data_IF_055938047276
#
_entry.id   IF_055938047276
#
_cell.length_a   1.000
_cell.length_b   1.000
_cell.length_c   1.000
_cell.angle_alpha   90.00
_cell.angle_beta   90.00
_cell.angle_gamma   90.00
#
_symmetry.space_group_name_H-M   'P 1'
#
loop_
_entity.id
_entity.type
_entity.pdbx_description
1 polymer ?
#
# COMPACT_ATOMS: atom_id res chain seq x y z
N UNK A 1 -2.30 -5.04 15.59
CA UNK A 1 -2.43 -5.62 14.30
C UNK A 1 -3.22 -4.89 13.05
N UNK A 2 -2.48 -4.60 11.83
CA UNK A 2 -2.85 -3.52 10.90
C UNK A 2 -3.98 -4.49 10.08
N UNK A 3 -5.07 -4.16 9.91
CA UNK A 3 -5.84 -4.36 8.77
C UNK A 3 -5.20 -3.70 7.22
N UNK A 4 -5.55 -4.30 6.36
CA UNK A 4 -5.10 -3.48 5.17
C UNK A 4 -5.85 -2.43 5.02
N UNK A 5 -5.56 -0.98 5.31
CA UNK A 5 -5.80 0.01 4.96
C UNK A 5 -5.59 0.32 3.22
N UNK A 6 -6.72 0.45 2.46
CA UNK A 6 -6.95 0.66 1.19
C UNK A 6 -7.83 1.84 1.01
N UNK A 7 -7.06 2.74 -0.13
CA UNK A 7 -7.61 3.63 -0.78
C UNK A 7 -8.56 2.61 -1.92
N UNK A 8 -9.30 3.13 -2.58
CA UNK A 8 -10.34 2.05 -3.70
C UNK A 8 -10.83 3.24 -4.95
N UNK A 9 -10.57 3.11 -6.00
CA UNK A 9 -11.12 3.45 -7.44
C UNK A 9 -12.20 2.40 -7.74
N UNK A 10 -13.22 2.71 -8.21
CA UNK A 10 -14.67 2.10 -8.83
C UNK A 10 -15.00 2.71 -9.44
N UNK A 11 -15.44 1.75 -10.90
CA UNK A 11 -15.70 2.50 -11.85
C UNK A 11 -17.56 1.91 -12.41
N UNK A 12 -17.86 2.61 -13.44
CA UNK A 12 -19.45 2.52 -12.95
C UNK A 12 -19.72 1.90 -14.58
N UNK A 13 -20.30 0.35 -14.42
CA UNK A 13 -20.27 -0.26 -15.70
C UNK A 13 -21.60 -0.13 -16.26
N UNK A 14 -22.62 0.48 -15.73
CA UNK A 14 -23.91 0.42 -16.04
C UNK A 14 -24.65 1.45 -17.06
N UNK A 15 -24.67 0.94 -18.44
CA UNK A 15 -25.06 2.24 -19.41
C UNK A 15 -24.99 2.87 -19.22
N UNK A 16 -26.40 3.40 -18.19
CA UNK A 16 -26.82 4.82 -18.05
C UNK A 16 -25.73 5.73 -17.16
N UNK A 17 -24.52 5.37 -16.44
CA UNK A 17 -23.86 5.83 -15.68
C UNK A 17 -22.94 5.33 -16.10
N UNK A 18 -22.26 5.12 -17.02
CA UNK A 18 -21.28 4.21 -17.75
C UNK A 18 -19.93 5.34 -17.81
N UNK A 19 -18.46 4.59 -16.92
CA UNK A 19 -17.54 5.76 -16.72
C UNK A 19 -17.68 6.54 -15.36
N UNK A 20 -18.59 6.58 -14.92
CA UNK A 20 -18.21 7.39 -13.01
C UNK A 20 -17.36 6.62 -12.67
N UNK A 21 -17.20 7.53 -11.70
CA UNK A 21 -15.87 7.55 -10.50
C UNK A 21 -16.46 7.37 -9.24
N UNK A 22 -16.10 6.04 -8.48
CA UNK A 22 -16.40 6.68 -6.98
C UNK A 22 -14.85 6.35 -6.44
N UNK A 23 -14.58 7.52 -5.67
CA UNK A 23 -13.45 6.67 -4.98
C UNK A 23 -13.61 6.59 -2.90
N UNK A 24 -13.04 5.36 -2.44
CA UNK A 24 -13.23 5.66 -0.87
C UNK A 24 -12.54 4.59 -0.20
N UNK A 25 -12.57 4.59 0.98
CA UNK A 25 -11.44 3.87 2.00
C UNK A 25 -12.26 2.29 1.87
N UNK A 26 -11.37 1.17 2.32
CA UNK A 26 -11.86 -0.09 2.48
C UNK A 26 -10.81 -0.70 3.23
N UNK A 27 -11.17 -1.50 4.14
CA UNK A 27 -10.45 -2.35 4.94
C UNK A 27 -10.42 -3.69 4.66
N UNK A 28 -11.51 -4.08 3.61
CA UNK A 28 -12.10 -5.45 2.95
C UNK A 28 -12.52 -5.37 2.01
N UNK A 29 -11.91 -4.83 0.52
CA UNK A 29 -12.49 -4.81 -0.97
C UNK A 29 -13.72 -5.93 -1.82
N UNK A 30 -13.77 -6.87 -0.73
CA UNK A 30 -14.54 -7.16 -1.73
C UNK A 30 -16.08 -7.39 -0.59
N UNK A 31 -15.83 -7.63 0.49
CA UNK A 31 -17.26 -6.84 1.03
C UNK A 31 -17.75 -6.03 0.74
N UNK A 32 -17.06 -4.41 0.30
CA UNK A 32 -17.24 -3.20 0.31
C UNK A 32 -17.42 -3.02 -1.12
N UNK A 33 -17.31 -3.92 -2.45
CA UNK A 33 -18.00 -3.56 -3.19
C UNK A 33 -19.20 -4.32 -3.57
N UNK A 34 -19.45 -5.21 -2.77
CA UNK A 34 -21.23 -5.74 -2.48
C UNK A 34 -21.91 -4.98 -1.77
N UNK A 35 -21.39 -4.58 -0.98
CA UNK A 35 -21.91 -2.88 -0.59
C UNK A 35 -22.45 -2.28 -1.50
N UNK A 36 -21.41 -2.10 -2.29
CA UNK A 36 -21.95 -0.65 -3.27
C UNK A 36 -23.12 -1.19 -4.02
N UNK A 37 -23.01 -1.96 -4.73
CA UNK A 37 -23.91 -2.95 -5.89
C UNK A 37 -25.64 -3.15 -5.19
N UNK A 38 -25.12 -4.00 -4.06
CA UNK A 38 -26.27 -3.89 -3.30
C UNK A 38 -27.25 -2.58 -2.10
N UNK A 39 -26.60 -1.58 -2.37
CA UNK A 39 -26.93 0.00 -2.61
C UNK A 39 -26.78 0.42 -1.18
N UNK A 40 -27.12 1.56 -0.64
CA UNK A 40 -27.60 2.15 0.35
C UNK A 40 -28.23 1.25 1.78
N UNK A 41 -28.96 0.73 1.37
CA UNK A 41 -29.77 -0.57 2.52
C UNK A 41 -29.07 -1.65 2.73
N UNK A 42 -27.74 -1.83 2.28
CA UNK A 42 -26.74 -2.48 2.46
C UNK A 42 -25.69 -2.20 3.06
N UNK A 43 -25.31 -1.06 3.44
CA UNK A 43 -24.20 -0.24 3.75
C UNK A 43 -23.29 0.31 2.86
N UNK A 44 -24.08 0.22 1.17
CA UNK A 44 -23.39 1.26 0.07
C UNK A 44 -23.49 2.54 0.42
N UNK A 45 -21.98 3.38 0.27
CA UNK A 45 -22.56 4.68 0.14
C UNK A 45 -23.46 5.56 -0.69
N UNK A 46 -24.39 6.51 -0.08
CA UNK A 46 -25.60 7.29 -0.70
C UNK A 46 -25.74 7.39 -2.53
N UNK A 47 -23.92 8.04 -2.99
CA UNK A 47 -23.37 8.30 -4.31
C UNK A 47 -23.38 6.95 -4.91
N UNK A 48 -23.61 5.71 -4.73
CA UNK A 48 -23.54 4.53 -5.51
C UNK A 48 -24.68 3.61 -5.39
N UNK A 49 -25.43 4.32 -4.77
CA UNK A 49 -26.99 3.42 -4.17
C UNK A 49 -27.74 3.57 -5.57
N UNK A 50 -28.35 2.61 -6.33
CA UNK A 50 -29.05 2.47 -7.68
C UNK A 50 -28.60 2.72 -8.95
N UNK A 51 -26.75 2.89 -8.82
CA UNK A 51 -26.33 3.04 -9.91
C UNK A 51 -25.10 2.11 -10.23
N UNK A 52 -25.22 0.83 -9.81
CA UNK A 52 -24.42 -0.22 -10.15
C UNK A 52 -24.97 -0.60 -11.52
N UNK A 53 -24.51 -1.66 -11.95
CA UNK A 53 -22.95 -2.27 -11.18
C UNK A 53 -21.88 -1.44 -11.11
N UNK A 54 -20.62 -1.95 -10.13
CA UNK A 54 -19.57 -1.09 -9.91
C UNK A 54 -19.01 -1.88 -9.87
N UNK A 55 -17.81 -1.87 -10.05
CA UNK A 55 -16.08 -2.75 -10.20
C UNK A 55 -15.34 -1.84 -9.62
N UNK A 56 -14.40 -2.12 -8.81
CA UNK A 56 -13.58 -2.09 -7.80
C UNK A 56 -12.23 -2.43 -9.56
N UNK A 57 -11.58 -1.08 -9.52
CA UNK A 57 -10.73 -1.58 -10.57
C UNK A 57 -8.95 -1.10 -10.32
N UNK A 58 -9.15 -0.47 -8.94
CA UNK A 58 -7.50 -0.28 -8.54
C UNK A 58 -7.72 0.33 -6.98
N UNK A 59 -6.72 -0.27 -5.97
CA UNK A 59 -6.38 -0.31 -4.94
C UNK A 59 -4.81 0.32 -4.41
N UNK A 60 -5.09 1.19 -3.84
CA UNK A 60 -3.91 1.76 -3.36
C UNK A 60 -3.79 1.27 -1.84
N UNK A 61 -2.69 0.63 -1.50
CA UNK A 61 -2.58 0.26 0.35
C UNK A 61 -1.39 0.22 0.80
N UNK A 62 -0.92 -0.41 1.93
CA UNK A 62 0.03 -0.21 2.60
C UNK A 62 0.06 1.46 3.22
N UNK A 63 -0.84 1.85 3.42
CA UNK A 63 -0.89 3.18 4.85
C UNK A 63 -0.60 2.39 5.71
N UNK A 64 0.12 3.20 6.34
CA UNK A 64 0.71 3.19 8.08
C UNK A 64 -0.22 3.58 9.32
N UNK A 65 -1.37 3.57 8.75
CA UNK A 65 -2.47 4.28 9.68
C UNK A 65 -4.02 4.57 8.82
N UNK A 66 -4.99 3.76 9.30
CA UNK A 66 -6.12 4.66 9.04
C UNK A 66 -6.32 6.41 8.86
N UNK A 67 -5.81 7.46 9.67
CA UNK A 67 -5.49 8.72 9.03
C UNK A 67 -4.66 8.97 8.41
N UNK A 68 -3.92 8.03 7.95
CA UNK A 68 -2.77 8.35 6.60
C UNK A 68 -4.09 8.06 5.80
N UNK A 69 -4.31 6.91 5.07
CA UNK A 69 -5.47 6.50 4.56
C UNK A 69 -6.39 7.70 3.97
N UNK A 70 -7.16 7.68 5.18
CA UNK A 70 -8.09 9.25 4.65
C UNK A 70 -8.21 10.45 4.42
N UNK A 71 -6.55 10.70 4.84
CA UNK A 71 -6.13 11.54 4.42
C UNK A 71 -5.68 12.12 2.85
N UNK A 72 -5.27 10.72 2.80
CA UNK A 72 -5.19 10.33 1.11
C UNK A 72 -6.30 9.95 0.02
N UNK A 73 -7.73 9.75 0.76
CA UNK A 73 -8.95 9.36 0.56
C UNK A 73 -9.83 11.11 -0.15
N UNK A 74 -9.40 11.62 0.99
CA UNK A 74 -9.64 12.63 0.77
C UNK A 74 -9.73 13.89 -0.49
N UNK A 75 -7.81 13.93 -0.24
CA UNK A 75 -7.15 14.64 -1.62
C UNK A 75 -7.35 14.33 -2.86
N UNK A 76 -7.79 12.88 -2.93
CA UNK A 76 -8.27 12.11 -4.12
C UNK A 76 -9.35 12.91 -4.97
N UNK A 77 -10.30 12.63 -3.65
CA UNK A 77 -11.60 12.91 -4.04
C UNK A 77 -11.53 14.67 -4.32
N UNK A 78 -11.07 15.43 -3.66
CA UNK A 78 -11.00 16.93 -3.26
C UNK A 78 -9.67 17.37 -4.31
N UNK A 79 -9.01 17.23 -5.19
CA UNK A 79 -7.79 17.65 -5.67
C UNK A 79 -7.61 19.04 -5.70
N UNK A 80 -9.00 19.96 -6.01
CA UNK A 80 -8.18 21.46 -6.13
C UNK A 80 -8.84 22.20 -5.00
N UNK A 81 -8.51 21.59 -3.70
CA UNK A 81 -9.39 21.62 -2.42
C UNK A 81 -8.03 21.44 -1.80
N UNK A 82 -7.63 20.57 -1.48
CA UNK A 82 -5.94 19.91 -1.29
C UNK A 82 -4.92 20.98 -1.56
N UNK A 83 -4.41 21.56 -0.70
CA UNK A 83 -2.92 22.40 -0.86
C UNK A 83 -1.85 21.82 -1.14
N UNK A 84 -2.08 20.76 -0.76
CA UNK A 84 -1.10 19.65 -1.82
C UNK A 84 -0.57 19.22 -3.14
N UNK A 85 -2.48 19.77 -3.82
CA UNK A 85 -2.30 19.67 -5.28
C UNK A 85 -2.91 20.69 -5.85
N UNK A 86 -2.88 21.92 -5.25
CA UNK A 86 -2.98 23.23 -6.52
C UNK A 86 -2.04 23.17 -7.28
N UNK A 87 -1.11 22.38 -7.92
CA UNK A 87 -0.50 22.49 -9.32
C UNK A 87 -1.23 21.41 -10.37
N UNK A 88 -2.11 20.79 -9.76
CA UNK A 88 -3.27 19.73 -10.46
C UNK A 88 -4.01 20.52 -11.31
N UNK A 89 -3.74 20.35 -12.49
CA UNK A 89 -4.89 21.29 -13.17
C UNK A 89 -6.18 20.54 -13.59
N UNK A 90 -7.40 21.51 -13.55
CA UNK A 90 -8.73 20.92 -13.41
C UNK A 90 -9.18 19.84 -14.59
N UNK A 91 -9.68 18.98 -14.55
CA UNK A 91 -10.39 18.18 -15.35
C UNK A 91 -10.39 18.77 -16.92
N UNK A 92 -10.52 18.56 -17.66
CA UNK A 92 -10.24 18.98 -18.91
C UNK A 92 -11.61 18.43 -19.73
N UNK A 93 -12.99 18.99 -20.36
CA UNK A 93 -14.02 18.55 -20.80
C UNK A 93 -13.94 17.52 -21.56
N UNK A 94 -13.42 16.94 -22.24
CA UNK A 94 -12.89 15.77 -22.96
C UNK A 94 -11.94 14.74 -22.46
N UNK A 95 -12.02 15.05 -20.85
CA UNK A 95 -10.71 14.06 -20.48
C UNK A 95 -11.95 13.29 -19.56
N UNK A 96 -12.06 12.01 -20.07
CA UNK A 96 -12.84 10.91 -19.30
C UNK A 96 -12.29 10.96 -17.63
N UNK A 97 -13.38 10.76 -16.43
CA UNK A 97 -13.72 11.08 -15.27
C UNK A 97 -12.49 9.93 -14.76
N UNK A 98 -12.06 8.45 -15.18
CA UNK A 98 -11.12 8.13 -14.91
C UNK A 98 -9.69 8.20 -15.04
N UNK A 99 -9.41 8.94 -16.25
CA UNK A 99 -8.05 9.55 -16.53
C UNK A 99 -7.67 10.69 -15.57
N UNK A 100 -8.88 11.43 -15.27
CA UNK A 100 -8.64 12.66 -14.36
C UNK A 100 -8.40 11.75 -13.14
N UNK A 101 -8.67 11.34 -12.73
CA UNK A 101 -8.41 10.70 -11.31
C UNK A 101 -6.97 10.08 -10.99
N UNK A 102 -6.63 9.05 -12.14
CA UNK A 102 -5.75 8.25 -12.42
C UNK A 102 -4.56 9.69 -12.09
N UNK A 103 -4.32 10.56 -12.98
CA UNK A 103 -3.73 11.84 -13.02
C UNK A 103 -3.01 12.50 -11.89
N UNK A 104 -4.71 12.51 -11.21
CA UNK A 104 -4.60 12.97 -9.58
C UNK A 104 -4.21 11.74 -8.99
N UNK A 105 -4.24 10.83 -8.70
CA UNK A 105 -3.50 9.63 -8.00
C UNK A 105 -1.54 9.92 -8.49
N UNK A 106 -1.78 9.67 -9.84
CA UNK A 106 0.16 10.28 -10.15
C UNK A 106 0.37 11.19 -9.53
N UNK A 107 0.05 12.41 -9.35
CA UNK A 107 0.81 13.32 -8.31
C UNK A 107 0.70 13.15 -7.46
N UNK A 108 -0.18 12.71 -6.47
CA UNK A 108 -0.35 11.97 -5.14
C UNK A 108 0.90 11.30 -4.62
N UNK A 109 1.23 10.79 -5.74
CA UNK A 109 2.27 9.50 -5.54
C UNK A 109 3.76 10.00 -5.85
N UNK A 110 3.86 11.33 -6.20
CA UNK A 110 5.18 11.87 -6.07
C UNK A 110 5.15 13.56 -4.93
N UNK A 111 4.00 13.66 -4.14
CA UNK A 111 3.71 14.43 -3.36
C UNK A 111 3.80 14.44 -1.79
N UNK A 112 4.84 15.04 -1.42
CA UNK A 112 5.20 14.79 0.63
C UNK A 112 3.46 14.92 1.11
N UNK A 113 3.21 13.84 2.07
CA UNK A 113 3.92 12.93 2.53
C UNK A 113 4.01 11.66 1.50
N UNK A 114 2.93 11.57 0.66
CA UNK A 114 2.65 10.75 0.22
C UNK A 114 3.96 9.52 -0.69
N UNK A 115 4.72 10.75 -1.11
CA UNK A 115 5.85 9.92 -1.66
C UNK A 115 6.79 9.15 -1.26
N UNK A 116 6.98 9.38 0.17
CA UNK A 116 8.04 8.53 1.03
C UNK A 116 7.44 7.30 1.89
N UNK A 117 6.01 7.04 1.53
CA UNK A 117 5.17 5.87 2.13
C UNK A 117 5.54 5.07 1.15
N UNK A 118 5.18 3.67 2.44
CA UNK A 118 5.60 2.48 1.47
C UNK A 118 4.25 1.66 0.39
N UNK A 119 3.83 2.80 -0.49
CA UNK A 119 2.41 2.22 -0.81
C UNK A 119 2.60 1.13 -1.65
N UNK A 120 1.54 0.50 -2.49
CA UNK A 120 2.10 -0.51 -3.25
C UNK A 120 -0.10 -0.18 -4.05
N UNK A 121 0.27 -0.03 -5.40
CA UNK A 121 -0.89 0.55 -6.52
C UNK A 121 -1.00 -1.04 -6.55
N UNK A 122 -2.33 -1.41 -6.80
CA UNK A 122 -2.56 -2.62 -7.50
C UNK A 122 -4.06 -2.56 -8.65
N UNK A 123 -3.76 -2.90 -9.42
CA UNK A 123 -4.85 -3.06 -10.56
C UNK A 123 -6.02 -4.35 -10.30
N UNK A 124 -7.20 -4.18 -9.86
CA UNK A 124 -7.64 -5.25 -9.79
C UNK A 124 -8.66 -6.23 -11.36
N UNK A 125 -8.17 -5.91 -12.12
CA UNK A 125 -9.24 -5.88 -13.19
C UNK A 125 -8.31 -5.37 -14.27
N UNK A 126 -7.45 -6.33 -15.24
CA UNK A 126 -6.40 -6.16 -16.25
C UNK A 126 -7.34 -4.87 -17.05
N UNK A 127 -8.63 -5.23 -17.97
CA UNK A 127 -9.09 -4.33 -18.77
C UNK A 127 -9.35 -3.21 -18.19
N UNK A 128 -9.16 -2.64 -16.83
CA UNK A 128 -8.90 -1.19 -17.07
C UNK A 128 -7.63 -0.49 -16.39
N UNK A 129 -6.92 -1.35 -16.48
CA UNK A 129 -5.38 -0.89 -16.53
C UNK A 129 -5.26 0.35 -17.46
N UNK A 130 -4.03 1.48 -17.05
CA UNK A 130 -3.96 2.41 -18.07
C UNK A 130 -2.69 3.08 -17.53
N UNK A 131 -1.50 3.11 -18.79
CA UNK A 131 -0.15 3.15 -17.79
C UNK A 131 -0.61 4.86 -17.23
N UNK A 132 0.49 5.20 -16.93
CA UNK A 132 0.44 6.39 -15.57
C UNK A 132 0.93 7.29 -16.94
N UNK A 133 0.72 8.65 -16.93
CA UNK A 133 1.23 9.95 -17.73
C UNK A 133 3.16 9.80 -17.85
N UNK A 134 3.68 10.10 -18.80
CA UNK A 134 4.99 10.00 -18.63
C UNK A 134 5.60 11.26 -17.94
N UNK A 135 6.55 10.85 -16.81
CA UNK A 135 7.76 10.94 -15.83
C UNK A 135 6.12 11.41 -14.55
N UNK A 136 5.14 10.52 -14.39
CA UNK A 136 4.64 10.72 -13.41
C UNK A 136 4.28 9.49 -13.03
N UNK A 137 5.38 8.52 -13.04
CA UNK A 137 5.18 7.09 -12.78
C UNK A 137 5.48 7.19 -10.94
N UNK A 138 5.18 6.00 -10.47
CA UNK A 138 4.93 5.60 -9.20
C UNK A 138 6.66 5.77 -8.85
N UNK A 139 7.04 6.42 -7.45
CA UNK A 139 8.39 6.10 -7.28
C UNK A 139 8.61 4.84 -7.12
N UNK A 140 10.08 3.94 -7.56
CA UNK A 140 10.61 3.07 -7.58
C UNK A 140 10.43 2.05 -6.45
N UNK A 141 10.04 2.86 -4.86
CA UNK A 141 9.70 2.20 -4.04
C UNK A 141 8.28 1.28 -3.69
N UNK A 142 7.09 1.95 -4.96
CA UNK A 142 6.20 1.76 -4.39
C UNK A 142 5.61 1.01 -5.78
N UNK A 143 5.78 -0.38 -5.56
CA UNK A 143 5.23 -1.59 -6.76
C UNK A 143 3.75 -0.94 -7.04
N UNK A 144 3.71 -1.81 -8.23
CA UNK A 144 2.68 -1.53 -8.88
C UNK A 144 2.23 -3.09 -9.17
N UNK A 145 1.20 -3.72 -8.83
CA UNK A 145 0.72 -4.97 -8.33
C UNK A 145 -0.67 -5.40 -9.59
N UNK A 146 -0.85 -6.93 -9.53
CA UNK A 146 -2.31 -6.94 -10.11
C UNK A 146 -2.54 -8.33 -9.45
N UNK A 147 -4.13 -8.14 -10.12
CA UNK A 147 -4.83 -9.17 -9.59
C UNK A 147 -5.92 -9.19 -8.51
N UNK A 148 -6.86 -9.60 -8.04
CA UNK A 148 -7.84 -9.49 -6.95
C UNK A 148 -6.53 -9.60 -5.61
N UNK A 149 -7.57 -9.13 -4.53
CA UNK A 149 -6.98 -9.11 -3.31
C UNK A 149 -8.23 -9.65 -1.93
N UNK A 150 -7.78 -10.55 -1.20
CA UNK A 150 -8.74 -10.85 0.13
C UNK A 150 -8.14 -10.75 0.98
N UNK A 151 -8.98 -9.91 2.11
CA UNK A 151 -8.65 -10.01 3.33
C UNK A 151 -8.74 -10.78 3.94
N UNK A 152 -7.43 -11.34 4.47
CA UNK A 152 -7.19 -12.72 5.60
C UNK A 152 -8.12 -11.91 6.68
N UNK A 153 -8.59 -13.01 7.16
CA UNK A 153 -9.36 -13.15 8.20
C UNK A 153 -8.48 -13.40 9.50
N UNK A 154 -8.20 -12.52 10.43
CA UNK A 154 -7.34 -13.40 11.51
C UNK A 154 -7.72 -14.43 12.30
N UNK A 155 -7.23 -15.52 11.49
CA UNK A 155 -7.90 -16.51 11.94
C UNK A 155 -6.71 -17.14 12.50
N UNK A 156 -6.17 -16.59 14.09
CA UNK A 156 -5.37 -17.28 15.14
C UNK A 156 -3.76 -16.55 14.79
N UNK A 157 -3.24 -16.23 15.91
CA UNK A 157 -1.87 -16.69 15.95
C UNK A 157 -1.50 -17.51 15.83
N UNK A 158 -0.45 -17.92 15.00
CA UNK A 158 0.64 -19.20 15.11
C UNK A 158 0.74 -19.26 16.38
N UNK A 159 0.75 -20.39 17.23
CA UNK A 159 1.43 -20.61 18.56
C UNK A 159 2.51 -20.59 17.86
N UNK A 160 3.55 -20.14 19.11
CA UNK A 160 4.72 -20.30 18.71
C UNK A 160 4.99 -22.06 18.76
N UNK A 161 5.21 -22.74 18.00
CA UNK A 161 5.61 -23.93 17.53
C UNK A 161 6.38 -23.90 18.52
N UNK A 162 6.37 -25.11 19.35
CA UNK A 162 7.67 -25.59 20.39
C UNK A 162 9.25 -25.04 20.45
N UNK A 163 9.96 -24.63 21.45
CA UNK A 163 11.17 -24.03 21.83
C UNK A 163 12.00 -25.14 21.02
N UNK A 164 12.75 -25.42 19.82
CA UNK A 164 14.44 -25.42 20.04
C UNK A 164 14.80 -24.90 18.05
N UNK A 165 15.44 -23.76 18.18
CA UNK A 165 16.49 -23.50 17.26
C UNK A 165 16.96 -22.03 18.48
N UNK A 166 17.77 -22.40 19.31
CA UNK A 166 18.73 -21.13 19.34
C UNK A 166 19.34 -20.52 18.42
N UNK A 167 18.76 -19.29 17.71
CA UNK A 167 19.01 -18.48 16.59
C UNK A 167 19.85 -17.54 17.84
N UNK A 168 21.00 -17.44 18.41
CA UNK A 168 21.52 -16.36 18.82
C UNK A 168 21.27 -15.14 18.74
N UNK A 169 20.55 -14.56 19.74
CA UNK A 169 19.73 -13.34 19.60
C UNK A 169 20.71 -12.64 19.71
N UNK A 170 21.04 -11.45 18.65
CA UNK A 170 21.52 -10.46 18.65
C UNK A 170 21.06 -8.99 20.22
N UNK A 171 21.89 -9.38 21.06
CA UNK A 171 21.40 -8.57 22.20
C UNK A 171 21.71 -7.06 21.92
N UNK A 172 22.19 -6.54 20.69
CA UNK A 172 22.91 -5.11 20.64
C UNK A 172 22.76 -4.53 19.43
N UNK A 173 22.42 -3.20 19.41
CA UNK A 173 22.25 -2.57 18.04
C UNK A 173 23.50 -2.47 17.17
N UNK A 174 22.77 -2.94 16.17
CA UNK A 174 24.51 -2.71 15.23
C UNK A 174 24.85 -1.63 14.87
N UNK A 175 24.27 -0.69 15.19
CA UNK A 175 24.72 0.79 14.77
C UNK A 175 25.53 1.73 15.85
N UNK A 176 24.70 1.10 17.30
CA UNK A 176 25.20 2.47 18.54
C UNK A 176 25.57 1.59 19.22
N UNK A 177 25.73 0.10 19.08
CA UNK A 177 26.41 -0.99 19.91
C UNK A 177 25.66 -0.99 21.46
N UNK A 178 24.72 -0.32 21.84
CA UNK A 178 23.76 -0.07 23.30
C UNK A 178 23.28 -1.73 23.03
N UNK A 179 22.91 -2.10 24.71
CA UNK A 179 21.69 -3.29 24.70
C UNK A 179 20.74 -2.83 24.31
N UNK A 180 19.60 -4.09 24.33
CA UNK A 180 17.89 -3.78 23.70
C UNK A 180 17.49 -3.85 25.12
N UNK A 181 16.93 -2.58 25.14
CA UNK A 181 16.01 -2.92 26.99
C UNK A 181 14.92 -3.94 27.03
N UNK A 182 14.67 -4.67 27.83
CA UNK A 182 13.37 -5.32 28.17
C UNK A 182 11.89 -4.91 28.06
N UNK A 183 11.16 -4.97 26.91
CA UNK A 183 9.95 -4.33 27.03
C UNK A 183 9.40 -4.08 25.46
N UNK A 184 8.23 -3.57 25.44
CA UNK A 184 7.41 -3.11 24.57
C UNK A 184 7.65 -2.25 23.59
N UNK A 185 8.85 -1.20 24.57
CA UNK A 185 9.48 -0.42 23.98
C UNK A 185 10.83 -0.13 23.00
N UNK A 186 11.61 -1.36 23.12
CA UNK A 186 12.48 -1.03 22.54
C UNK A 186 12.86 -2.16 21.36
N UNK A 187 11.86 -3.02 20.85
CA UNK A 187 11.50 -4.25 20.08
C UNK A 187 13.01 -3.47 18.83
N UNK A 188 13.76 -4.62 18.52
CA UNK A 188 14.53 -4.11 17.41
C UNK A 188 13.77 -4.71 16.12
N UNK A 189 14.81 -4.15 14.80
CA UNK A 189 14.25 -4.62 13.62
C UNK A 189 15.51 -5.38 13.47
N UNK A 190 14.89 -6.17 12.57
CA UNK A 190 16.30 -7.13 11.96
C UNK A 190 15.44 -7.46 10.26
N UNK A 191 16.96 -7.52 10.03
CA UNK A 191 16.70 -7.68 8.52
C UNK A 191 16.38 -8.90 8.01
N UNK A 192 15.54 -8.88 7.00
CA UNK A 192 14.51 -9.91 6.32
C UNK A 192 15.63 -10.55 5.39
N UNK A 193 16.87 -10.39 4.90
CA UNK A 193 17.74 -11.18 4.56
C UNK A 193 18.08 -12.60 4.79
N UNK A 194 18.06 -13.56 4.59
CA UNK A 194 18.47 -14.90 4.67
C UNK A 194 19.14 -14.90 5.18
N UNK A 195 19.94 -15.86 6.66
CA UNK A 195 21.48 -15.81 7.07
C UNK A 195 22.29 -14.50 7.85
N UNK A 196 21.08 -13.26 7.85
CA UNK A 196 21.91 -11.96 7.75
C UNK A 196 21.33 -11.84 9.67
N UNK A 197 22.12 -11.32 10.72
CA UNK A 197 21.62 -11.34 11.65
C UNK A 197 21.14 -10.19 12.75
N UNK A 198 21.77 -8.98 11.78
CA UNK A 198 21.55 -7.66 12.02
C UNK A 198 20.46 -7.37 12.92
N UNK A 199 20.04 -6.46 14.16
CA UNK A 199 19.28 -5.94 14.39
C UNK A 199 20.19 -4.75 14.78
N UNK A 200 18.91 -3.53 14.81
CA UNK A 200 19.00 -2.43 14.74
C UNK A 200 17.72 -1.65 15.73
N UNK A 201 18.27 -0.21 16.90
CA UNK A 201 16.74 0.01 17.29
C UNK A 201 16.68 0.57 15.95
N UNK A 202 15.08 1.38 15.77
CA UNK A 202 14.36 2.09 14.35
C UNK A 202 14.78 3.26 13.92
N UNK A 203 15.25 3.68 15.58
CA UNK A 203 15.62 5.44 15.10
C UNK A 203 17.47 5.32 14.81
N UNK A 204 17.91 4.54 15.41
CA UNK A 204 19.40 4.28 15.00
C UNK A 204 19.51 3.78 13.48
N UNK A 205 18.88 3.12 12.78
CA UNK A 205 18.74 2.94 11.79
C UNK A 205 17.95 3.42 10.51
N UNK A 206 17.22 3.95 11.30
CA UNK A 206 16.62 5.31 10.41
C UNK A 206 17.53 6.33 10.15
N UNK A 207 17.97 6.76 10.88
CA UNK A 207 19.07 8.04 10.87
C UNK A 207 20.09 7.67 10.26
N UNK A 208 20.73 5.75 10.03
CA UNK A 208 21.67 5.67 9.11
C UNK A 208 21.58 5.48 8.19
N UNK A 209 19.97 5.01 7.28
CA UNK A 209 19.25 5.45 6.09
C UNK A 209 19.18 6.69 5.79
N UNK A 210 19.06 7.62 6.32
CA UNK A 210 18.78 9.23 6.13
C UNK A 210 19.79 10.08 5.84
N UNK A 211 21.35 9.46 6.26
CA UNK A 211 22.48 10.26 6.57
C UNK A 211 22.66 11.43 5.05
N UNK A 212 22.35 10.80 3.94
CA UNK A 212 22.53 11.45 2.98
C UNK A 212 20.90 12.58 2.70
N UNK A 213 20.03 12.29 3.37
CA UNK A 213 18.49 12.90 3.44
C UNK A 213 18.41 13.51 4.76
N UNK A 214 19.23 14.52 5.11
CA UNK A 214 18.73 15.05 6.64
C UNK A 214 17.43 15.61 6.57
N UNK A 215 16.97 16.08 5.80
CA UNK A 215 15.54 17.33 5.74
C UNK A 215 14.32 15.95 5.94
N UNK A 216 14.64 14.58 5.83
CA UNK A 216 13.78 13.81 5.68
C UNK A 216 13.34 13.01 6.70
N UNK A 217 12.40 12.37 7.24
CA UNK A 217 11.97 11.47 8.59
C UNK A 217 11.79 10.25 8.72
N UNK A 218 11.44 9.65 7.09
CA UNK A 218 10.92 8.92 7.04
C UNK A 218 11.96 8.06 5.84
N UNK A 219 12.76 6.78 6.04
CA UNK A 219 13.44 6.65 4.99
C UNK A 219 12.69 5.91 3.88
N UNK A 220 13.30 5.70 2.56
CA UNK A 220 12.79 4.38 1.39
C UNK A 220 13.61 3.73 1.48
N UNK A 221 15.01 3.54 1.60
CA UNK A 221 15.57 2.75 1.18
C UNK A 221 17.13 2.80 2.27
N UNK A 222 17.76 1.89 2.48
CA UNK A 222 19.23 2.22 2.97
C UNK A 222 20.20 0.64 3.37
N UNK A 223 21.26 0.37 3.32
CA UNK A 223 22.07 -0.25 3.25
C UNK A 223 21.76 -0.99 4.55
N UNK A 224 21.80 -2.51 4.74
CA UNK A 224 22.22 -3.14 5.54
C UNK A 224 23.37 -3.59 6.35
N UNK A 225 23.53 -2.22 7.61
CA UNK A 225 24.82 -1.98 8.43
C UNK A 225 25.80 -3.55 8.08
N UNK A 226 25.04 -4.88 8.45
CA UNK A 226 25.44 -6.43 8.32
C UNK A 226 25.73 -7.11 7.25
N UNK A 227 24.76 -7.49 6.37
CA UNK A 227 24.85 -7.70 5.39
C UNK A 227 25.24 -6.99 4.06
N UNK A 228 24.76 -5.47 4.25
CA UNK A 228 25.13 -4.79 2.95
C UNK A 228 24.17 -4.74 2.13
N UNK A 229 23.44 -5.62 1.71
CA UNK A 229 22.13 -5.68 0.29
C UNK A 229 21.56 -4.54 1.22
N UNK A 230 20.71 -3.94 -0.06
CA UNK A 230 19.66 -2.94 0.13
C UNK A 230 18.36 -3.66 0.92
N UNK A 231 18.14 -2.68 1.32
CA UNK A 231 16.86 -2.69 2.15
C UNK A 231 15.52 -1.56 1.64
N UNK A 232 14.43 -2.15 1.35
CA UNK A 232 13.62 -0.97 1.33
C UNK A 232 12.96 -0.92 2.98
N UNK A 233 12.68 -0.17 3.15
CA UNK A 233 12.32 0.39 4.44
C UNK A 233 10.51 0.04 4.82
N UNK A 234 10.39 0.07 3.87
CA UNK A 234 8.91 -0.27 3.88
C UNK A 234 8.31 -1.79 4.35
N UNK A 235 9.54 -2.25 3.64
CA UNK A 235 9.38 -4.04 3.39
C UNK A 235 10.53 -4.47 5.03
N UNK A 236 11.04 -3.71 5.31
CA UNK A 236 11.71 -3.81 6.65
C UNK A 236 10.25 -3.66 7.67
N UNK A 237 9.63 -2.61 7.58
CA UNK A 237 8.57 -2.02 8.81
C UNK A 237 7.44 -3.47 9.03
N UNK A 238 7.29 -3.90 7.24
CA UNK A 238 6.38 -4.91 7.09
C UNK A 238 6.74 -6.36 7.64
N UNK A 239 8.36 -6.75 7.51
CA UNK A 239 9.00 -8.09 8.38
C UNK A 239 8.49 -7.98 9.68
N UNK A 240 9.41 -6.72 10.64
CA UNK A 240 8.86 -6.62 11.69
C UNK A 240 7.14 -6.53 12.41
N UNK A 241 6.53 -5.98 11.57
CA UNK A 241 5.13 -6.60 11.87
C UNK A 241 4.86 -7.59 11.54
N UNK A 242 5.15 -8.79 10.96
CA UNK A 242 4.87 -9.90 10.80
C UNK A 242 3.46 -9.45 9.57
N UNK A 243 3.85 -8.71 9.40
CA UNK A 243 2.63 -8.56 8.05
C UNK A 243 2.80 -8.44 6.33
N UNK A 244 3.89 -9.48 6.20
CA UNK A 244 4.13 -10.01 5.23
C UNK A 244 3.03 -10.75 4.36
N UNK A 245 1.56 -11.23 5.01
CA UNK A 245 0.50 -11.85 4.20
C UNK A 245 -0.40 -11.13 4.43
N UNK A 246 -0.94 -9.62 4.76
CA UNK A 246 -2.19 -9.37 4.90
C UNK A 246 -2.82 -8.83 3.48
N UNK A 247 -2.32 -9.09 2.39
CA UNK A 247 -3.23 -9.15 1.15
C UNK A 247 -2.00 -10.34 0.01
N UNK A 248 -3.07 -11.37 -0.09
CA UNK A 248 -2.30 -12.22 -0.65
C UNK A 248 -3.00 -12.05 -2.17
N UNK A 249 -2.56 -12.32 -3.27
CA UNK A 249 -2.95 -12.41 -4.32
C UNK A 249 -3.74 -13.93 -4.24
N UNK A 250 -5.01 -13.86 -4.91
CA UNK A 250 -5.56 -14.68 -4.85
C UNK A 250 -5.35 -16.03 -5.55
N UNK A 251 -5.06 -17.30 -5.06
CA UNK A 251 -4.60 -18.57 -6.12
C UNK A 251 -5.58 -19.22 -6.30
N UNK A 252 -6.68 -19.09 -6.75
CA UNK A 252 -7.76 -19.05 -6.86
C UNK A 252 -8.31 -18.46 -8.45
N UNK A 253 -8.00 -17.40 -8.37
CA UNK A 253 -8.59 -16.47 -9.78
C UNK A 253 -8.04 -17.46 -10.92
N UNK A 254 -8.89 -18.02 -11.96
CA UNK A 254 -8.67 -18.24 -13.20
C UNK A 254 -8.83 -16.83 -13.96
N UNK A 255 -8.08 -16.29 -13.78
CA UNK A 255 -7.42 -14.94 -14.62
C UNK A 255 -5.96 -15.60 -14.85
N UNK A 256 -5.65 -15.76 -15.67
CA UNK A 256 -4.53 -16.30 -16.73
C UNK A 256 -3.50 -15.16 -16.27
N UNK A 257 -2.34 -15.95 -15.38
CA UNK A 257 -0.96 -15.40 -14.96
C UNK A 257 -0.42 -15.09 -16.41
N UNK A 258 -0.09 -13.52 -16.02
CA UNK A 258 0.86 -12.86 -17.29
C UNK A 258 2.11 -13.86 -17.80
N UNK A 259 2.55 -14.86 -17.17
CA UNK A 259 3.58 -15.50 -17.58
C UNK A 259 2.81 -16.27 -18.69
N UNK A 260 1.68 -16.85 -18.79
CA UNK A 260 0.94 -17.78 -19.96
C UNK A 260 0.77 -17.43 -21.15
N UNK A 261 0.52 -16.51 -21.09
CA UNK A 261 0.69 -15.43 -22.46
C UNK A 261 1.91 -14.80 -23.06
N UNK A 262 2.65 -14.67 -22.73
CA UNK A 262 4.42 -14.50 -23.15
C UNK A 262 4.72 -15.76 -23.63
N UNK A 263 4.65 -16.63 -23.85
CA UNK A 263 4.64 -17.57 -24.94
C UNK A 263 4.59 -17.29 -26.37
N UNK A 264 5.49 -17.80 -27.05
CA UNK A 264 5.45 -17.23 -28.59
C UNK A 264 4.68 -18.39 -29.17
#
# INVERSE_FOLDING_TARGET
MSRPHGEKLQYCTNPRYQGRIYIGFTVNPERRIDQHNGGKRCGGAWKTSGRGPWDMVLIVHGFPSDVAALRFEWAWQHPHSSRRLNHVTRRKTRERQFDFHLRVLAHMLQTAPWCRLPLTIRWLKQQYCREFPPGLEPPLHMPIAFGPVRAVKDTKRAEPSSPEEQVMTTKHCSVCLKTFQDGDKDIPLHCFHPTCTMAAHIFCLSHLFLEKEPNHILPIEGQCPGCKNLILWGDLIRHHKGCYGNIEADPTSSQKHWADELQP
#
